data_IF_868394761421
#
_entry.id   IF_868394761421
#
_cell.length_a   1.000
_cell.length_b   1.000
_cell.length_c   1.000
_cell.angle_alpha   90.00
_cell.angle_beta   90.00
_cell.angle_gamma   90.00
#
_symmetry.space_group_name_H-M   'P 1'
#
loop_
_entity.id
_entity.type
_entity.pdbx_description
1 polymer ?
#
# COMPACT_ATOMS: atom_id res chain seq x y z
N UNK A 1 61.36 -1.03 47.16
CA UNK A 1 62.41 -1.12 45.80
C UNK A 1 62.27 -1.00 44.60
N UNK A 2 62.78 0.42 44.22
CA UNK A 2 62.47 1.24 43.49
C UNK A 2 63.31 0.84 42.15
N UNK A 3 62.69 0.45 40.48
CA UNK A 3 63.55 0.65 39.24
C UNK A 3 62.68 1.44 38.83
N UNK A 4 62.48 2.75 38.62
CA UNK A 4 62.81 3.51 37.51
C UNK A 4 62.73 3.15 35.90
N UNK A 5 61.51 3.56 35.65
CA UNK A 5 61.25 3.17 33.96
C UNK A 5 61.90 4.63 33.14
N UNK A 6 62.26 4.51 32.18
CA UNK A 6 63.03 5.70 30.91
C UNK A 6 62.09 6.43 30.64
N UNK A 7 62.80 7.60 30.21
CA UNK A 7 62.59 8.65 29.74
C UNK A 7 62.51 8.55 28.15
N UNK A 8 61.61 8.94 27.17
CA UNK A 8 61.74 8.67 26.06
C UNK A 8 61.13 10.36 25.43
N UNK A 9 61.85 11.35 25.18
CA UNK A 9 61.73 13.03 24.96
C UNK A 9 60.92 12.17 23.31
N UNK A 10 59.95 12.15 22.35
CA UNK A 10 59.78 12.25 21.42
C UNK A 10 58.72 13.74 21.02
N UNK A 11 59.77 14.84 20.68
CA UNK A 11 59.30 16.09 20.04
C UNK A 11 58.60 16.10 18.39
N UNK A 12 57.45 16.11 18.69
CA UNK A 12 56.52 16.87 17.47
C UNK A 12 56.16 17.76 16.88
N UNK A 13 56.98 17.87 16.18
CA UNK A 13 57.05 19.73 15.14
C UNK A 13 55.31 19.72 14.46
N UNK A 14 55.14 21.02 15.54
CA UNK A 14 53.54 21.85 14.94
C UNK A 14 54.31 22.13 13.64
N UNK A 15 53.57 21.74 12.69
CA UNK A 15 53.17 22.43 11.36
C UNK A 15 51.67 23.01 11.56
N UNK A 16 51.68 24.08 11.07
CA UNK A 16 50.28 25.36 10.75
C UNK A 16 49.79 24.51 10.25
N UNK A 17 48.39 23.26 10.49
CA UNK A 17 47.32 22.94 9.37
C UNK A 17 46.65 24.18 9.05
N UNK A 18 46.51 24.38 7.76
CA UNK A 18 46.49 24.93 6.61
C UNK A 18 44.53 24.74 6.80
N UNK A 19 43.70 26.15 7.68
CA UNK A 19 41.97 25.47 7.78
C UNK A 19 41.65 25.58 6.17
N UNK A 20 41.50 24.96 5.50
CA UNK A 20 40.53 25.30 4.25
C UNK A 20 39.35 25.07 4.36
N UNK A 21 38.58 26.06 4.62
CA UNK A 21 37.05 25.89 4.94
C UNK A 21 36.50 25.40 3.63
N UNK A 22 36.45 24.02 3.36
CA UNK A 22 35.04 23.47 2.66
C UNK A 22 33.59 24.46 2.83
N UNK A 23 34.01 25.32 1.83
CA UNK A 23 32.64 25.33 1.65
C UNK A 23 31.55 24.08 1.11
N UNK A 24 30.56 23.57 2.06
CA UNK A 24 29.81 22.51 1.52
C UNK A 24 28.86 23.71 0.93
N UNK A 25 28.74 23.41 -0.71
CA UNK A 25 27.40 23.52 -1.52
C UNK A 25 25.89 23.41 -0.13
N UNK A 26 25.55 23.94 0.68
CA UNK A 26 23.95 23.77 0.65
C UNK A 26 23.33 24.16 -0.13
N UNK A 27 22.96 22.96 -1.12
CA UNK A 27 22.15 22.56 -2.04
C UNK A 27 20.73 23.44 -1.65
N UNK A 28 20.14 24.15 -2.09
CA UNK A 28 18.43 24.72 -1.87
C UNK A 28 17.48 22.92 -1.35
N UNK A 29 16.86 23.15 -0.34
CA UNK A 29 15.88 22.46 0.35
C UNK A 29 15.26 21.98 -1.00
N UNK A 30 15.20 20.31 -1.18
CA UNK A 30 14.25 20.35 -1.96
C UNK A 30 12.84 20.70 -2.04
N UNK A 31 11.83 20.72 -2.77
CA UNK A 31 10.57 21.54 -2.37
C UNK A 31 9.72 20.06 -2.37
N UNK A 32 8.94 20.00 -1.07
CA UNK A 32 7.84 19.05 -0.39
C UNK A 32 6.93 18.99 -1.17
N UNK A 33 6.11 17.63 -1.62
CA UNK A 33 5.57 17.79 -2.73
C UNK A 33 3.98 17.50 -1.19
N UNK A 34 2.85 18.43 -1.59
CA UNK A 34 1.54 18.03 -0.79
C UNK A 34 0.70 16.31 -1.40
N UNK A 35 0.96 15.71 -0.81
CA UNK A 35 0.18 14.06 -1.26
C UNK A 35 -1.11 13.88 -1.17
N UNK A 36 -1.70 14.86 0.49
CA UNK A 36 -3.11 15.04 0.92
C UNK A 36 -3.49 16.10 1.57
N UNK A 37 -4.32 16.90 1.79
CA UNK A 37 -5.09 17.65 2.29
C UNK A 37 -6.90 17.34 2.43
N UNK A 38 -7.25 18.05 3.57
CA UNK A 38 -8.02 17.84 4.03
C UNK A 38 -8.40 18.34 5.57
N UNK A 39 -10.18 19.42 4.88
CA UNK A 39 -10.39 20.13 5.72
C UNK A 39 -9.61 21.93 5.43
N UNK A 40 -9.57 22.78 6.29
CA UNK A 40 -9.51 24.06 5.33
C UNK A 40 -7.91 24.30 5.65
N UNK A 41 -6.74 23.65 4.78
CA UNK A 41 -5.57 24.05 4.11
C UNK A 41 -5.46 25.14 3.06
N UNK A 42 -4.69 25.45 3.60
CA UNK A 42 -3.85 26.92 2.63
C UNK A 42 -2.37 27.33 3.07
N UNK A 43 -1.51 27.76 2.16
CA UNK A 43 -0.26 27.89 2.18
C UNK A 43 -0.22 29.74 0.92
N UNK A 44 0.83 30.48 1.72
CA UNK A 44 1.19 31.46 1.21
C UNK A 44 2.59 31.55 1.08
N UNK A 45 3.07 32.04 -0.05
CA UNK A 45 4.97 32.18 -1.31
C UNK A 45 5.62 33.13 -0.05
N UNK A 46 4.62 33.82 0.47
CA UNK A 46 5.38 35.25 1.36
C UNK A 46 4.31 35.71 2.53
N UNK A 47 4.59 36.31 3.27
CA UNK A 47 3.85 37.22 4.12
C UNK A 47 2.68 38.13 3.01
N UNK A 48 3.07 38.54 2.52
CA UNK A 48 2.11 39.50 1.09
C UNK A 48 1.56 39.07 0.22
N UNK A 49 1.80 37.81 0.18
CA UNK A 49 0.86 37.07 -0.80
C UNK A 49 -0.11 36.55 -0.48
N UNK A 50 -1.64 36.69 -1.43
CA UNK A 50 -2.62 35.90 -1.01
C UNK A 50 -2.78 34.28 -0.68
N UNK A 51 -3.38 33.91 0.77
CA UNK A 51 -3.57 32.37 0.79
C UNK A 51 -4.16 31.59 -0.56
N UNK A 52 -3.57 31.04 -0.37
CA UNK A 52 -4.06 29.55 -1.60
C UNK A 52 -4.72 28.46 -1.08
N UNK A 53 -5.67 27.84 -1.08
CA UNK A 53 -6.49 26.54 -0.70
C UNK A 53 -5.72 25.73 -1.23
N UNK A 54 -5.33 24.47 -0.80
CA UNK A 54 -5.04 23.05 -0.85
C UNK A 54 -6.15 22.68 -0.61
N UNK A 55 -6.97 22.14 -1.53
CA UNK A 55 -7.72 21.02 -1.35
C UNK A 55 -7.78 19.89 -2.06
N UNK A 56 -8.73 18.63 -1.84
CA UNK A 56 -8.37 17.55 -1.60
C UNK A 56 -8.43 17.08 -3.46
N UNK A 57 -8.91 17.76 -4.18
CA UNK A 57 -8.16 17.76 -5.79
C UNK A 57 -7.64 18.89 -6.42
N UNK A 58 -6.84 19.53 -5.35
CA UNK A 58 -5.60 20.75 -5.88
C UNK A 58 -4.74 19.78 -6.23
N UNK A 59 -3.62 19.74 -7.71
CA UNK A 59 -2.48 19.53 -8.06
C UNK A 59 -2.00 19.59 -7.26
N UNK A 60 -1.33 18.65 -6.41
CA UNK A 60 -0.03 18.19 -5.72
C UNK A 60 0.86 19.39 -5.33
N UNK A 61 0.32 20.55 -4.73
CA UNK A 61 1.67 21.64 -5.32
C UNK A 61 2.48 21.04 -4.14
N UNK A 62 3.90 21.58 -4.96
CA UNK A 62 5.26 21.57 -4.84
C UNK A 62 5.57 22.86 -3.75
N UNK A 63 5.62 22.55 -2.35
CA UNK A 63 6.01 23.65 -1.34
C UNK A 63 7.08 23.95 -1.27
N UNK A 64 7.94 24.99 -1.23
CA UNK A 64 9.35 25.65 -0.45
C UNK A 64 9.25 25.59 0.73
N UNK A 65 10.47 24.94 1.06
CA UNK A 65 10.66 24.77 2.55
C UNK A 65 10.11 26.50 3.34
N UNK A 66 10.13 27.52 3.06
CA UNK A 66 9.90 28.48 3.21
C UNK A 66 8.54 28.94 3.13
N UNK A 67 8.04 28.43 2.56
CA UNK A 67 6.29 28.84 2.29
C UNK A 67 5.65 28.65 3.72
N UNK A 68 4.40 29.14 4.13
CA UNK A 68 3.59 29.12 5.36
C UNK A 68 2.44 28.54 5.09
N UNK A 69 2.19 27.46 5.71
CA UNK A 69 0.86 27.03 5.52
C UNK A 69 -0.19 26.79 7.13
N UNK A 70 -1.06 27.24 6.71
CA UNK A 70 -2.23 27.58 7.75
C UNK A 70 -3.16 26.15 7.96
N UNK A 71 -3.07 25.93 8.86
CA UNK A 71 -4.22 24.60 9.74
C UNK A 71 -4.87 25.09 10.37
N UNK A 72 -6.36 24.22 10.41
CA UNK A 72 -7.12 24.44 11.44
C UNK A 72 -7.36 23.28 12.13
N UNK A 73 -8.26 23.24 13.42
CA UNK A 73 -8.56 21.82 14.01
C UNK A 73 -9.10 20.68 13.42
N UNK A 74 -9.88 20.75 12.20
CA UNK A 74 -10.11 19.25 11.34
C UNK A 74 -8.99 19.00 10.69
N UNK A 75 -8.30 19.86 10.40
CA UNK A 75 -7.11 20.13 8.89
C UNK A 75 -6.21 18.54 8.97
N UNK A 76 -6.25 17.98 7.94
CA UNK A 76 -5.43 16.77 7.87
C UNK A 76 -4.38 17.51 6.33
N UNK A 77 -2.83 17.03 6.96
CA UNK A 77 -1.89 17.45 5.38
C UNK A 77 -1.10 16.51 6.13
N UNK A 78 -0.52 15.54 4.20
CA UNK A 78 0.31 15.17 4.08
C UNK A 78 1.76 15.08 3.35
N UNK A 79 2.78 15.64 3.55
CA UNK A 79 3.72 16.36 2.98
C UNK A 79 4.67 15.33 2.47
N UNK A 80 5.14 15.33 1.69
CA UNK A 80 5.99 14.08 0.84
C UNK A 80 7.83 15.09 0.88
N UNK A 81 8.71 14.48 1.54
CA UNK A 81 10.26 15.50 1.22
C UNK A 81 11.19 14.23 -0.26
N UNK A 82 11.34 14.61 -1.08
CA UNK A 82 11.96 13.67 -1.84
C UNK A 82 13.28 12.92 -0.97
N UNK A 83 13.03 11.53 -0.92
CA UNK A 83 13.56 10.64 -0.49
C UNK A 83 13.95 10.38 0.91
N UNK A 84 12.53 10.86 1.87
CA UNK A 84 12.25 10.92 2.84
C UNK A 84 11.07 10.12 2.66
N UNK A 85 10.60 9.63 4.07
CA UNK A 85 8.85 9.29 4.53
C UNK A 85 7.95 10.34 4.50
N UNK A 86 6.97 10.19 4.26
CA UNK A 86 5.75 11.39 3.93
C UNK A 86 5.41 11.70 6.05
N UNK A 87 5.23 12.76 6.54
CA UNK A 87 4.71 13.37 6.89
C UNK A 87 3.11 13.85 7.41
N UNK A 88 2.65 13.03 7.93
CA UNK A 88 1.31 13.35 7.97
C UNK A 88 1.40 14.54 9.19
N UNK A 89 -0.02 15.31 9.69
CA UNK A 89 0.43 16.37 9.94
C UNK A 89 -1.50 16.68 10.36
N UNK A 90 -1.96 16.56 11.79
CA UNK A 90 -2.84 16.13 11.94
C UNK A 90 -3.40 17.40 13.07
N UNK A 91 -4.88 18.14 13.28
CA UNK A 91 -5.55 18.74 14.37
C UNK A 91 -4.35 19.93 14.71
N UNK A 92 -3.71 20.23 13.99
CA UNK A 92 -2.39 21.04 14.55
C UNK A 92 -2.78 22.39 14.28
N UNK A 93 -4.09 23.44 14.43
CA UNK A 93 -4.27 24.88 14.25
C UNK A 93 -3.31 25.40 14.36
N UNK A 94 -2.43 26.63 13.59
CA UNK A 94 -1.97 27.60 13.40
C UNK A 94 -1.12 27.42 11.99
N UNK A 95 -0.65 28.77 12.12
CA UNK A 95 0.48 28.79 10.81
C UNK A 95 2.03 28.40 10.81
N UNK A 96 2.31 27.50 10.14
CA UNK A 96 3.71 26.76 10.19
C UNK A 96 4.47 27.12 9.09
N UNK A 97 6.38 27.12 8.99
CA UNK A 97 6.44 26.77 7.76
C UNK A 97 6.75 25.65 7.41
N UNK A 98 6.79 24.91 5.99
CA UNK A 98 7.00 23.79 5.65
C UNK A 98 7.80 23.46 6.64
N UNK A 99 9.11 23.90 6.69
CA UNK A 99 10.67 23.88 7.23
C UNK A 99 9.75 23.23 8.67
N UNK A 100 9.47 24.16 9.59
CA UNK A 100 8.63 23.51 10.64
C UNK A 100 7.95 22.68 10.60
N UNK A 101 7.37 22.30 10.20
CA UNK A 101 6.37 21.23 10.13
C UNK A 101 6.81 19.65 9.71
N UNK A 102 8.05 19.82 8.86
CA UNK A 102 8.35 18.75 8.76
C UNK A 102 9.28 18.74 9.90
N UNK A 103 9.96 19.25 10.86
CA UNK A 103 11.20 19.29 11.76
C UNK A 103 9.96 18.67 13.24
N UNK A 104 8.63 18.91 13.32
CA UNK A 104 7.56 18.73 14.24
C UNK A 104 7.29 17.05 14.20
N UNK A 105 7.40 16.56 13.04
CA UNK A 105 6.38 15.62 13.08
C UNK A 105 7.45 14.48 13.70
N UNK A 106 8.72 14.32 13.78
CA UNK A 106 8.84 13.07 15.28
C UNK A 106 8.40 13.38 16.58
N UNK A 107 7.94 14.47 17.27
CA UNK A 107 7.16 14.27 18.54
C UNK A 107 6.27 14.44 18.46
N UNK A 108 5.20 14.89 17.74
CA UNK A 108 3.53 15.28 17.53
C UNK A 108 2.89 14.08 17.51
N UNK A 109 2.36 12.82 18.30
CA UNK A 109 1.29 12.13 18.55
C UNK A 109 0.48 11.80 17.19
N UNK A 110 0.90 11.33 16.06
CA UNK A 110 0.64 10.66 15.26
C UNK A 110 1.12 9.46 15.76
N UNK A 111 0.13 8.37 15.59
CA UNK A 111 0.32 7.19 16.10
C UNK A 111 1.49 6.32 15.22
N UNK A 112 2.72 6.09 15.46
CA UNK A 112 4.03 5.84 14.91
C UNK A 112 3.43 4.60 14.13
N UNK A 113 2.19 4.23 14.20
CA UNK A 113 1.86 3.05 13.25
C UNK A 113 1.04 3.48 11.93
N UNK A 114 0.75 4.61 12.36
CA UNK A 114 0.37 5.50 10.57
C UNK A 114 1.11 5.94 10.02
N UNK A 115 2.42 6.70 10.82
CA UNK A 115 3.09 7.11 9.93
C UNK A 115 4.18 6.21 9.25
N UNK A 116 4.28 4.65 9.55
CA UNK A 116 4.99 3.71 9.22
C UNK A 116 4.83 3.41 8.55
N UNK A 117 3.34 2.95 8.46
CA UNK A 117 2.18 2.25 7.77
C UNK A 117 2.32 3.23 6.09
N UNK A 118 1.89 5.03 6.19
CA UNK A 118 2.05 5.44 5.65
C UNK A 118 3.56 5.37 4.52
N UNK A 119 4.59 5.39 5.42
CA UNK A 119 6.04 5.52 4.94
C UNK A 119 6.44 3.76 3.94
N UNK A 120 5.38 2.70 4.50
CA UNK A 120 5.61 1.56 3.90
C UNK A 120 4.52 1.64 2.48
N UNK A 121 3.47 1.83 2.54
CA UNK A 121 2.76 2.71 1.21
C UNK A 121 3.12 3.26 0.74
N UNK A 122 4.08 4.42 0.90
CA UNK A 122 4.78 5.75 -0.24
C UNK A 122 6.02 4.51 -0.97
N UNK A 123 6.58 3.63 -0.63
CA UNK A 123 8.06 3.13 -0.89
C UNK A 123 6.69 1.92 -2.07
N UNK A 124 6.00 1.66 -1.82
CA UNK A 124 5.20 0.99 -2.63
C UNK A 124 4.18 1.49 -3.46
N UNK A 125 4.24 2.93 -4.01
CA UNK A 125 3.64 3.46 -4.39
C UNK A 125 4.27 4.81 -5.41
N UNK A 126 5.37 4.75 -4.91
CA UNK A 126 6.22 5.93 -5.55
C UNK A 126 7.84 5.38 -5.75
N UNK A 127 8.09 4.32 -5.70
CA UNK A 127 9.22 3.37 -6.73
C UNK A 127 8.77 3.93 -8.12
N UNK A 128 9.33 4.33 -8.90
CA UNK A 128 8.92 4.73 -10.51
C UNK A 128 8.56 3.82 -10.73
N UNK A 129 7.55 3.80 -10.79
CA UNK A 129 6.68 2.73 -11.63
C UNK A 129 6.84 3.16 -13.05
N UNK A 130 8.08 1.85 -13.81
CA UNK A 130 7.11 1.83 -15.14
C UNK A 130 5.55 2.23 -15.39
N UNK A 131 4.87 2.11 -16.71
CA UNK A 131 3.45 2.40 -17.17
C UNK A 131 3.08 1.11 -16.42
N UNK A 132 1.90 0.93 -16.28
CA UNK A 132 0.61 0.05 -15.34
C UNK A 132 1.14 -0.92 -15.79
N UNK A 133 1.04 -1.68 -17.28
CA UNK A 133 1.56 -2.82 -18.05
C UNK A 133 3.06 -3.39 -17.12
N UNK A 134 3.73 -2.48 -17.60
CA UNK A 134 5.28 -2.88 -17.17
C UNK A 134 5.41 -3.27 -15.46
N UNK A 135 4.80 -2.50 -14.23
CA UNK A 135 4.92 -2.60 -13.19
C UNK A 135 3.79 -4.30 -12.82
N UNK A 136 2.44 -4.45 -13.62
CA UNK A 136 1.92 -5.57 -13.49
C UNK A 136 2.52 -6.78 -14.20
N UNK A 137 3.31 -6.65 -14.98
CA UNK A 137 4.42 -8.06 -15.62
C UNK A 137 5.42 -8.33 -14.71
N UNK A 138 6.40 -6.84 -14.02
CA UNK A 138 7.35 -6.84 -13.17
C UNK A 138 6.38 -7.23 -11.59
N UNK A 139 5.03 -7.31 -11.21
CA UNK A 139 5.00 -7.91 -10.03
C UNK A 139 4.37 -9.09 -10.42
N UNK A 140 3.68 -9.87 -11.13
CA UNK A 140 3.65 -11.02 -11.91
C UNK A 140 4.61 -11.65 -11.60
N UNK A 141 5.70 -11.53 -12.21
CA UNK A 141 7.50 -12.30 -12.36
C UNK A 141 7.86 -12.47 -11.19
N UNK A 142 7.64 -11.43 -10.32
CA UNK A 142 8.61 -11.40 -8.73
C UNK A 142 7.51 -12.71 -8.42
N UNK A 143 6.06 -12.43 -8.44
CA UNK A 143 5.68 -13.42 -7.79
C UNK A 143 5.78 -14.85 -7.78
N UNK A 144 6.21 -15.04 -8.87
CA UNK A 144 6.40 -16.80 -9.89
C UNK A 144 4.85 -17.12 -10.60
N UNK A 145 4.21 -15.86 -10.60
CA UNK A 145 2.80 -15.96 -11.54
C UNK A 145 3.09 -16.08 -13.06
N UNK A 146 3.97 -17.17 -13.67
CA UNK A 146 4.78 -17.27 -14.92
C UNK A 146 4.09 -18.75 -15.36
N UNK A 147 3.14 -18.60 -16.09
CA UNK A 147 2.54 -19.80 -16.64
C UNK A 147 3.17 -20.03 -18.03
N UNK A 148 4.05 -21.01 -17.81
CA UNK A 148 4.69 -21.90 -18.74
C UNK A 148 3.45 -23.03 -19.60
N UNK A 149 2.63 -22.36 -20.40
CA UNK A 149 2.05 -22.95 -21.17
C UNK A 149 0.82 -23.99 -21.12
N UNK A 150 0.21 -23.20 -20.19
CA UNK A 150 -1.30 -24.08 -19.38
C UNK A 150 -2.19 -22.71 -20.06
N UNK A 151 -2.99 -23.50 -20.88
CA UNK A 151 -4.28 -22.53 -21.67
C UNK A 151 -5.07 -22.43 -20.46
N UNK A 152 -5.72 -21.26 -19.76
CA UNK A 152 -6.73 -21.58 -18.44
C UNK A 152 -7.50 -19.89 -18.55
N UNK A 153 -8.96 -20.05 -17.98
CA UNK A 153 -9.27 -19.20 -17.73
C UNK A 153 -8.56 -18.15 -16.15
N UNK A 154 -8.51 -17.20 -16.40
CA UNK A 154 -7.56 -16.30 -15.45
C UNK A 154 -8.23 -15.95 -14.34
N UNK A 155 -7.89 -16.79 -13.03
CA UNK A 155 -8.89 -16.77 -12.24
C UNK A 155 -8.15 -15.57 -11.36
N UNK A 156 -9.87 -14.75 -10.71
CA UNK A 156 -10.12 -13.50 -10.30
C UNK A 156 -10.54 -13.44 -8.67
N UNK A 157 -11.19 -14.23 -8.12
CA UNK A 157 -11.15 -14.35 -7.05
C UNK A 157 -11.56 -15.84 -5.90
N UNK A 158 -10.90 -16.17 -5.18
CA UNK A 158 -9.60 -15.37 -4.67
C UNK A 158 -8.81 -15.38 -4.86
N UNK A 159 -8.10 -14.07 -4.93
CA UNK A 159 -6.63 -14.10 -5.45
C UNK A 159 -5.86 -14.89 -5.59
N UNK A 160 -4.72 -15.44 -5.82
CA UNK A 160 -3.25 -16.03 -5.60
C UNK A 160 -2.77 -15.31 -4.20
N UNK A 161 -3.08 -16.44 -2.91
CA UNK A 161 -2.38 -15.97 -1.80
C UNK A 161 -3.37 -15.27 -1.02
N UNK A 162 -4.71 -15.26 -1.27
CA UNK A 162 -5.58 -15.00 -0.44
C UNK A 162 -5.95 -14.78 1.35
N UNK A 163 -6.02 -14.13 1.93
CA UNK A 163 -6.37 -14.69 3.06
C UNK A 163 -7.76 -14.03 3.59
N UNK A 164 -8.85 -14.58 3.64
CA UNK A 164 -10.16 -14.47 3.86
C UNK A 164 -10.68 -14.39 5.23
N UNK A 165 -11.06 -12.93 5.51
CA UNK A 165 -11.44 -12.84 6.98
C UNK A 165 -13.00 -13.40 7.12
N UNK A 166 -13.75 -13.92 6.39
CA UNK A 166 -14.90 -14.64 6.43
C UNK A 166 -14.67 -15.88 7.00
N UNK A 167 -15.31 -16.78 7.48
CA UNK A 167 -15.21 -17.85 8.12
C UNK A 167 -16.45 -19.00 7.59
N UNK A 168 -17.34 -18.46 7.06
CA UNK A 168 -18.90 -18.59 6.65
C UNK A 168 -18.84 -18.91 4.99
N UNK A 169 -18.56 -18.06 3.99
CA UNK A 169 -18.57 -18.11 2.63
C UNK A 169 -17.37 -17.73 1.60
N UNK A 170 -17.44 -17.59 0.46
CA UNK A 170 -16.29 -17.22 -0.39
C UNK A 170 -16.92 -17.17 -1.75
N UNK A 171 -16.72 -16.13 -3.12
CA UNK A 171 -17.28 -16.38 -4.21
C UNK A 171 -15.39 -16.60 -4.71
N UNK A 172 -15.81 -17.81 -5.96
CA UNK A 172 -14.78 -17.94 -6.68
C UNK A 172 -15.76 -17.11 -7.74
N UNK A 173 -14.22 -17.03 -8.84
CA UNK A 173 -14.67 -16.07 -9.96
C UNK A 173 -13.84 -16.11 -10.64
N UNK A 174 -13.58 -16.25 -12.41
CA UNK A 174 -12.68 -16.51 -12.80
C UNK A 174 -13.05 -15.62 -14.80
N UNK A 175 -12.22 -15.60 -15.32
CA UNK A 175 -12.76 -15.17 -16.58
C UNK A 175 -13.19 -15.61 -17.45
N UNK A 176 -14.28 -15.73 -18.47
CA UNK A 176 -14.99 -16.43 -19.26
C UNK A 176 -13.71 -16.82 -20.45
N UNK A 177 -13.53 -18.24 -20.93
CA UNK A 177 -13.09 -19.19 -21.93
C UNK A 177 -14.57 -18.90 -22.88
N UNK A 178 -14.29 -18.00 -23.94
CA UNK A 178 -14.72 -17.90 -25.45
C UNK A 178 -15.40 -19.79 -25.66
N UNK A 179 -14.31 -20.53 -25.65
CA UNK A 179 -14.30 -21.59 -25.85
C UNK A 179 -14.94 -22.83 -25.48
N UNK A 180 -15.08 -21.93 -23.63
CA UNK A 180 -16.17 -23.25 -22.98
C UNK A 180 -17.41 -22.75 -22.29
N UNK A 181 -18.13 -24.01 -22.52
CA UNK A 181 -19.46 -24.05 -21.64
C UNK A 181 -19.54 -23.92 -21.02
N UNK A 182 -18.85 -24.99 -19.92
CA UNK A 182 -18.61 -25.05 -18.58
C UNK A 182 -17.45 -25.49 -17.89
N UNK A 183 -17.24 -25.04 -16.90
CA UNK A 183 -15.72 -25.06 -16.15
C UNK A 183 -16.47 -26.02 -14.93
N UNK A 184 -15.35 -27.09 -14.62
CA UNK A 184 -14.69 -27.62 -12.97
C UNK A 184 -14.11 -26.82 -12.87
N UNK A 185 -14.40 -26.26 -11.48
CA UNK A 185 -13.78 -25.85 -10.01
C UNK A 185 -13.45 -26.91 -9.40
N UNK A 186 -12.05 -26.98 -8.58
CA UNK A 186 -11.66 -27.71 -7.84
C UNK A 186 -10.77 -27.30 -6.83
N UNK A 187 -10.84 -27.78 -5.83
CA UNK A 187 -10.05 -27.44 -4.40
C UNK A 187 -9.63 -28.69 -4.02
N UNK A 188 -7.78 -28.79 -3.62
CA UNK A 188 -6.84 -29.13 -3.06
C UNK A 188 -6.20 -28.82 -2.40
N UNK A 189 -6.04 -29.36 -1.51
CA UNK A 189 -4.56 -29.80 -0.12
C UNK A 189 -3.25 -29.58 -0.23
N UNK A 190 -2.75 -29.87 -1.37
CA UNK A 190 -1.47 -29.47 -2.20
C UNK A 190 -1.20 -28.66 -3.06
N UNK A 191 -0.72 -28.21 -3.33
CA UNK A 191 0.00 -27.99 -5.40
C UNK A 191 0.51 -28.58 -6.23
N UNK A 192 0.71 -30.16 -5.69
CA UNK A 192 1.47 -31.22 -6.75
C UNK A 192 0.23 -31.23 -8.05
N UNK A 193 0.70 -31.64 -8.83
CA UNK A 193 -0.39 -31.87 -9.56
C UNK A 193 -1.10 -33.18 -9.84
N UNK A 194 -0.42 -34.07 -9.14
CA UNK A 194 -1.10 -35.63 -8.31
C UNK A 194 -1.42 -35.63 -7.36
N UNK A 195 -2.08 -33.91 -6.38
CA UNK A 195 -2.73 -33.88 -5.23
C UNK A 195 -4.41 -34.56 -4.96
N UNK A 196 -4.97 -34.79 -4.45
CA UNK A 196 -6.22 -34.94 -4.55
C UNK A 196 -7.09 -33.67 -4.54
N UNK A 197 -8.55 -34.32 -5.01
CA UNK A 197 -9.29 -32.93 -4.88
C UNK A 197 -10.18 -33.20 -3.69
N UNK A 198 -9.87 -31.99 -2.85
CA UNK A 198 -11.11 -32.32 -1.45
C UNK A 198 -12.26 -31.96 -2.19
N UNK A 199 -12.65 -30.99 -3.26
CA UNK A 199 -13.64 -30.85 -3.43
C UNK A 199 -13.54 -30.69 -5.03
N UNK A 200 -14.75 -30.51 -6.07
CA UNK A 200 -14.75 -30.37 -7.51
C UNK A 200 -16.42 -30.25 -7.33
N UNK A 201 -16.81 -29.24 -8.43
CA UNK A 201 -17.91 -29.16 -8.91
C UNK A 201 -17.89 -28.60 -9.87
N UNK A 202 -19.27 -28.24 -11.38
CA UNK A 202 -19.39 -28.26 -12.51
C UNK A 202 -19.93 -26.95 -12.51
N UNK A 203 -20.18 -25.89 -13.16
CA UNK A 203 -20.68 -24.63 -13.75
C UNK A 203 -20.99 -24.26 -15.11
N UNK A 204 -21.48 -23.51 -15.49
CA UNK A 204 -21.87 -23.36 -16.66
C UNK A 204 -21.30 -21.39 -16.34
N UNK A 205 -21.71 -20.90 -15.21
CA UNK A 205 -21.45 -19.52 -14.49
C UNK A 205 -19.81 -19.37 -14.64
N UNK A 206 -19.54 -18.00 -14.58
CA UNK A 206 -18.11 -17.34 -14.40
C UNK A 206 -17.49 -17.16 -12.47
N UNK A 207 -18.88 -17.38 -11.89
CA UNK A 207 -18.68 -17.77 -10.79
C UNK A 207 -19.07 -18.51 -10.10
N UNK A 208 -19.00 -18.86 -8.21
CA UNK A 208 -19.49 -19.94 -7.85
C UNK A 208 -19.26 -19.69 -6.03
N UNK A 209 -20.44 -19.45 -5.45
CA UNK A 209 -20.20 -19.33 -4.05
C UNK A 209 -20.06 -20.73 -3.10
N UNK A 210 -19.15 -20.26 -2.25
CA UNK A 210 -18.52 -21.34 -1.90
C UNK A 210 -18.50 -21.58 0.00
N UNK A 211 -19.56 -22.17 0.67
CA UNK A 211 -19.82 -22.20 1.69
C UNK A 211 -18.47 -22.71 2.63
N UNK A 212 -17.58 -21.87 3.28
CA UNK A 212 -16.41 -22.78 4.10
C UNK A 212 -16.79 -23.33 5.45
N UNK A 213 -17.73 -23.87 5.84
CA UNK A 213 -18.12 -24.87 6.75
C UNK A 213 -18.01 -25.70 6.71
N UNK A 214 -17.13 -26.29 5.63
CA UNK A 214 -16.80 -28.21 5.62
C UNK A 214 -16.24 -27.92 6.13
N UNK A 215 -15.96 -29.38 6.71
CA UNK A 215 -15.08 -30.50 7.26
C UNK A 215 -13.62 -30.63 6.90
N UNK A 216 -13.16 -30.22 5.66
CA UNK A 216 -12.03 -30.19 5.24
C UNK A 216 -11.32 -28.98 5.34
N UNK A 217 -12.37 -27.90 5.46
CA UNK A 217 -11.77 -26.90 5.87
C UNK A 217 -11.31 -26.28 7.14
N UNK A 218 -9.88 -26.15 7.24
CA UNK A 218 -9.12 -26.14 8.51
C UNK A 218 -8.55 -24.02 8.42
N UNK A 219 -8.52 -23.71 9.70
CA UNK A 219 -8.12 -22.77 9.81
C UNK A 219 -6.24 -22.82 9.47
N UNK A 220 -5.56 -22.19 9.41
CA UNK A 220 -4.58 -21.72 9.15
C UNK A 220 -3.92 -23.18 7.96
N UNK A 221 -5.08 -23.42 6.98
CA UNK A 221 -4.29 -24.44 6.24
C UNK A 221 -4.21 -23.60 5.07
N UNK A 222 -3.40 -23.34 4.12
CA UNK A 222 -3.20 -23.33 2.80
C UNK A 222 -4.15 -24.34 1.54
N UNK A 223 -5.06 -23.80 1.09
CA UNK A 223 -5.91 -24.44 0.01
C UNK A 223 -5.38 -23.88 -1.63
N UNK A 224 -5.37 -25.15 -1.95
CA UNK A 224 -5.26 -24.95 -3.74
C UNK A 224 -6.74 -25.21 -4.48
N UNK A 225 -6.83 -23.98 -5.18
CA UNK A 225 -8.09 -24.13 -6.42
C UNK A 225 -6.92 -23.75 -7.69
N UNK A 226 -8.01 -24.77 -8.35
CA UNK A 226 -7.91 -24.16 -9.80
C UNK A 226 -9.86 -24.25 -10.46
N UNK A 227 -10.04 -23.67 -11.57
CA UNK A 227 -11.18 -23.90 -12.54
C UNK A 227 -10.57 -23.99 -14.01
N UNK A 228 -11.13 -24.77 -14.61
CA UNK A 228 -10.89 -25.06 -15.95
C UNK A 228 -11.78 -25.42 -16.95
N UNK A 229 -12.14 -25.59 -18.44
CA UNK A 229 -13.39 -25.72 -19.12
C UNK A 229 -13.39 -27.33 -18.90
N UNK A 230 -14.52 -28.05 -19.03
CA UNK A 230 -14.57 -29.77 -18.70
C UNK A 230 -13.56 -29.80 -19.42
N UNK A 231 -13.26 -31.49 -18.99
CA UNK A 231 -12.72 -31.80 -19.92
C UNK A 231 -10.88 -32.10 -20.82
N UNK A 232 -10.85 -30.27 -19.41
CA UNK A 232 -9.22 -29.63 -20.07
C UNK A 232 -8.44 -29.45 -18.81
N UNK A 233 -8.13 -30.31 -17.83
CA UNK A 233 -7.51 -30.14 -16.49
C UNK A 233 -6.41 -29.15 -16.56
N UNK A 234 -6.15 -28.23 -15.62
CA UNK A 234 -5.27 -27.08 -15.80
C UNK A 234 -4.14 -27.46 -14.37
N UNK A 235 -3.21 -26.98 -15.04
CA UNK A 235 -1.76 -27.09 -14.07
C UNK A 235 -1.63 -25.97 -13.06
N UNK A 236 -2.22 -24.64 -13.41
CA UNK A 236 -2.36 -23.61 -12.83
C UNK A 236 -3.12 -23.40 -11.19
N UNK A 237 -2.59 -23.43 -10.08
CA UNK A 237 -3.57 -23.10 -8.80
C UNK A 237 -3.27 -22.14 -7.89
N UNK A 238 -4.40 -21.53 -7.71
CA UNK A 238 -4.49 -20.58 -6.67
C UNK A 238 -4.55 -21.09 -5.82
N UNK A 239 -3.78 -20.05 -4.55
CA UNK A 239 -3.96 -20.08 -2.82
C UNK A 239 -4.79 -19.50 -2.04
N UNK A 240 -5.69 -20.30 -1.15
CA UNK A 240 -6.64 -19.27 -0.39
C UNK A 240 -6.25 -20.04 1.32
N UNK A 241 -6.28 -19.01 2.39
CA UNK A 241 -6.43 -19.61 3.51
C UNK A 241 -7.08 -19.06 4.58
N UNK A 242 -7.31 -19.69 5.70
CA UNK A 242 -8.45 -19.20 7.03
C UNK A 242 -7.53 -18.25 7.73
N UNK A 243 -7.39 -17.17 8.04
CA UNK A 243 -6.50 -16.58 9.37
C UNK A 243 -6.44 -17.47 10.61
N UNK A 244 -5.33 -16.90 11.24
CA UNK A 244 -5.21 -17.39 12.47
C UNK A 244 -6.20 -16.14 13.58
N UNK A 245 -6.68 -16.71 14.39
CA UNK A 245 -7.35 -16.24 15.32
C UNK A 245 -6.62 -14.85 15.60
N UNK A 246 -5.40 -15.16 16.45
CA UNK A 246 -4.74 -13.91 16.99
C UNK A 246 -4.10 -13.04 15.95
N UNK A 247 -3.70 -13.26 14.43
CA UNK A 247 -3.63 -12.90 12.94
C UNK A 247 -4.76 -11.49 13.17
N UNK A 248 -5.92 -12.51 13.06
CA UNK A 248 -7.17 -11.14 12.84
C UNK A 248 -7.29 -10.89 14.14
N UNK A 249 -7.11 -10.85 15.53
CA UNK A 249 -7.27 -9.87 16.67
C UNK A 249 -6.42 -9.05 16.08
N UNK A 250 -4.73 -9.31 16.32
CA UNK A 250 -3.94 -8.09 15.68
C UNK A 250 -4.47 -6.70 14.82
N UNK A 251 -4.76 -7.55 13.59
CA UNK A 251 -5.47 -6.48 12.52
C UNK A 251 -6.69 -5.99 13.15
N UNK A 252 -7.59 -6.70 13.59
CA UNK A 252 -8.67 -5.79 14.16
C UNK A 252 -8.06 -4.52 14.98
N UNK A 253 -7.34 -5.04 16.17
CA UNK A 253 -6.76 -4.22 17.26
C UNK A 253 -6.07 -2.93 16.56
N UNK A 254 -5.90 -3.25 15.49
CA UNK A 254 -4.82 -2.08 14.82
C UNK A 254 -6.20 -1.24 13.77
N UNK A 255 -6.85 -2.00 13.01
CA UNK A 255 -8.36 -1.40 12.47
C UNK A 255 -8.94 -0.38 13.60
N UNK A 256 -9.20 -0.90 15.26
CA UNK A 256 -10.02 0.01 15.95
C UNK A 256 -8.95 1.30 16.89
N UNK A 257 -7.55 1.03 16.42
CA UNK A 257 -6.93 2.45 16.73
C UNK A 257 -6.69 3.66 15.66
N UNK A 258 -7.12 2.68 14.14
CA UNK A 258 -6.66 3.42 13.23
C UNK A 258 -8.00 4.26 12.98
N UNK A 259 -9.42 3.63 13.63
CA UNK A 259 -10.18 4.39 13.43
C UNK A 259 -10.79 5.74 14.51
N UNK A 260 -10.22 5.05 15.88
CA UNK A 260 -9.58 6.31 16.65
C UNK A 260 -8.38 7.59 16.25
N UNK A 261 -7.68 7.39 15.78
CA UNK A 261 -7.04 8.16 14.97
C UNK A 261 -7.59 8.99 13.73
N UNK A 262 -8.76 8.29 13.00
CA UNK A 262 -8.87 9.24 11.53
C UNK A 262 -10.40 9.47 11.62
N UNK A 263 -10.56 9.88 12.60
CA UNK A 263 -12.57 10.26 13.23
C UNK A 263 -12.44 11.62 12.12
N UNK A 264 -11.14 12.29 11.38
CA UNK A 264 -11.73 13.50 11.05
C UNK A 264 -11.73 13.01 9.20
N UNK A 265 -11.70 12.23 8.58
CA UNK A 265 -11.51 11.92 7.32
C UNK A 265 -11.94 10.18 6.74
N UNK A 266 -13.65 10.11 6.76
CA UNK A 266 -13.58 8.61 6.23
C UNK A 266 -12.66 8.79 4.78
N UNK A 267 -12.63 8.97 4.31
CA UNK A 267 -12.08 9.02 2.79
C UNK A 267 -10.71 8.22 2.89
N UNK A 268 -9.50 9.02 3.95
CA UNK A 268 -8.22 8.90 4.42
C UNK A 268 -8.41 7.48 4.76
N UNK A 269 -9.40 7.17 6.08
CA UNK A 269 -9.38 6.52 6.85
C UNK A 269 -10.22 4.74 6.13
N UNK A 270 -10.49 4.96 4.94
CA UNK A 270 -10.64 3.76 3.97
C UNK A 270 -9.39 3.58 3.24
N UNK A 271 -8.28 4.20 2.74
CA UNK A 271 -7.45 4.27 1.99
C UNK A 271 -6.52 3.52 3.04
N UNK A 272 -6.65 3.92 4.17
CA UNK A 272 -5.23 3.22 5.28
C UNK A 272 -5.50 2.16 5.64
N UNK A 273 -7.46 1.75 5.61
CA UNK A 273 -7.72 0.69 5.71
C UNK A 273 -7.58 -0.80 5.14
N UNK A 274 -7.93 0.02 3.47
CA UNK A 274 -7.75 -0.76 2.42
C UNK A 274 -6.63 -1.61 2.33
N UNK A 275 -5.06 -0.53 2.26
CA UNK A 275 -4.10 -0.83 1.96
C UNK A 275 -3.49 -2.09 3.50
N UNK A 276 -3.96 -1.67 4.45
CA UNK A 276 -3.73 -2.60 5.83
C UNK A 276 -4.22 -3.65 5.75
N UNK A 277 -5.08 -3.98 5.25
CA UNK A 277 -5.57 -5.47 4.99
C UNK A 277 -5.24 -5.77 3.22
N UNK A 278 -4.33 -4.90 2.63
CA UNK A 278 -3.34 -5.66 1.30
C UNK A 278 -2.11 -6.21 1.84
N UNK A 279 -1.64 -5.61 3.14
CA UNK A 279 -0.74 -6.25 4.03
C UNK A 279 -0.51 -7.36 4.45
N UNK A 280 -1.67 -7.35 4.79
CA UNK A 280 -1.90 -9.03 5.61
C UNK A 280 -2.87 -9.69 4.50
N UNK A 281 -3.02 -9.37 3.31
CA UNK A 281 -3.50 -10.64 2.12
C UNK A 281 -4.88 -10.86 2.41
N UNK A 282 -5.56 -9.69 2.86
CA UNK A 282 -7.04 -10.10 2.90
C UNK A 282 -7.59 -9.03 2.05
N UNK A 283 -7.57 -9.24 0.60
CA UNK A 283 -7.64 -8.78 -0.18
C UNK A 283 -8.64 -8.59 -0.62
N UNK A 284 -9.91 -9.38 -0.37
CA UNK A 284 -10.95 -8.93 -0.79
C UNK A 284 -11.54 -7.67 -0.02
N UNK A 285 -11.52 -7.60 1.44
CA UNK A 285 -11.68 -6.81 1.75
C UNK A 285 -10.77 -4.93 1.43
N UNK A 286 -9.49 -5.63 1.02
CA UNK A 286 -8.24 -4.79 0.51
C UNK A 286 -9.23 -3.77 -0.58
N UNK A 287 -9.83 -4.15 -1.64
CA UNK A 287 -10.18 -4.27 -2.47
C UNK A 287 -11.20 -3.75 -2.57
N UNK A 288 -12.65 -3.90 -1.64
CA UNK A 288 -13.61 -2.90 -0.62
C UNK A 288 -13.50 -1.53 -0.12
N UNK A 289 -12.25 -1.61 0.70
CA UNK A 289 -11.59 -0.59 1.32
C UNK A 289 -11.00 0.37 -0.10
N UNK A 290 -10.12 0.06 -0.89
CA UNK A 290 -9.76 0.99 -1.83
C UNK A 290 -11.00 1.82 -2.67
N UNK A 291 -11.85 0.82 -3.05
CA UNK A 291 -13.15 1.08 -4.05
C UNK A 291 -13.62 2.35 -3.06
N UNK A 292 -14.17 2.36 -1.80
CA UNK A 292 -14.94 3.13 -1.00
C UNK A 292 -13.93 4.43 -0.86
N UNK A 293 -12.49 4.73 -0.69
CA UNK A 293 -11.72 5.60 -0.72
C UNK A 293 -12.05 6.49 -1.64
N UNK A 294 -11.69 5.58 -2.94
CA UNK A 294 -12.02 6.68 -4.25
C UNK A 294 -13.08 7.30 -4.39
N UNK A 295 -14.72 6.41 -4.12
CA UNK A 295 -15.96 6.21 -4.11
C UNK A 295 -16.50 7.89 -3.24
N UNK A 296 -15.32 8.04 -1.64
CA UNK A 296 -15.93 8.74 -1.51
C UNK A 296 -14.95 10.17 -1.42
N UNK A 297 -13.59 10.23 -2.57
CA UNK A 297 -12.76 11.51 -2.99
C UNK A 297 -12.46 10.81 -4.05
N UNK A 298 -13.69 10.62 -5.31
CA UNK A 298 -12.83 10.48 -6.60
C UNK A 298 -12.07 11.40 -7.78
N UNK A 299 -12.18 12.52 -7.62
CA UNK A 299 -10.83 13.58 -7.65
C UNK A 299 -9.75 13.46 -6.76
N UNK A 300 -9.56 12.74 -6.13
CA UNK A 300 -8.22 12.19 -5.23
C UNK A 300 -7.34 11.81 -5.79
N UNK A 301 -5.98 12.06 -6.28
CA UNK A 301 -5.29 11.25 -6.95
C UNK A 301 -4.62 9.70 -6.54
N UNK A 302 -4.11 10.48 -5.54
CA UNK A 302 -3.89 9.15 -3.95
C UNK A 302 -4.46 7.68 -4.29
N UNK A 303 -5.83 7.76 -4.01
CA UNK A 303 -6.67 7.25 -3.93
C UNK A 303 -7.09 6.31 -5.21
N UNK A 304 -6.99 6.75 -6.38
CA UNK A 304 -7.22 6.64 -7.78
C UNK A 304 -5.91 5.96 -8.26
N UNK A 305 -4.67 6.56 -7.66
CA UNK A 305 -3.99 5.81 -8.62
C UNK A 305 -3.47 4.89 -7.37
N UNK A 306 -3.96 4.92 -6.23
CA UNK A 306 -3.92 3.33 -5.08
C UNK A 306 -4.38 2.37 -5.53
N UNK A 307 -5.85 2.42 -6.18
CA UNK A 307 -6.94 1.36 -6.13
C UNK A 307 -6.62 0.79 -7.58
N UNK A 308 -5.98 1.73 -8.47
CA UNK A 308 -5.69 1.39 -9.82
C UNK A 308 -3.98 0.26 -9.68
N UNK A 309 -3.16 0.56 -8.95
CA UNK A 309 -1.94 -0.40 -8.52
C UNK A 309 -2.75 -1.53 -8.15
N UNK A 310 -3.56 -1.27 -7.09
CA UNK A 310 -4.02 -2.53 -6.26
C UNK A 310 -4.68 -3.39 -7.22
N UNK A 311 -4.96 -2.79 -8.16
CA UNK A 311 -5.99 -3.93 -9.60
C UNK A 311 -4.88 -4.15 -10.40
N UNK A 312 -3.60 -3.55 -10.95
CA UNK A 312 -2.56 -4.03 -11.86
C UNK A 312 -1.83 -4.95 -10.70
N UNK A 313 -1.65 -4.73 -9.99
CA UNK A 313 -1.28 -5.92 -9.08
C UNK A 313 -1.75 -7.21 -9.29
N UNK A 314 -3.07 -7.83 -9.35
CA UNK A 314 -3.88 -8.29 -9.38
C UNK A 314 -3.95 -8.94 -10.97
N UNK A 315 -3.65 -8.29 -12.08
CA UNK A 315 -3.56 -8.51 -13.14
C UNK A 315 -4.83 -8.18 -14.06
N UNK A 316 -5.79 -7.13 -12.70
CA UNK A 316 -6.56 -6.68 -12.92
C UNK A 316 -6.47 -4.85 -14.29
N UNK A 317 -5.86 -5.65 -15.03
CA UNK A 317 -4.93 -4.15 -15.77
C UNK A 317 -5.79 -3.60 -16.79
N UNK A 318 -6.70 -4.09 -17.35
CA UNK A 318 -7.75 -3.24 -17.98
C UNK A 318 -8.52 -2.20 -17.00
N UNK A 319 -9.01 -2.98 -16.25
CA UNK A 319 -9.86 -1.54 -15.07
C UNK A 319 -8.74 -0.68 -14.54
N UNK A 320 -7.46 -1.34 -14.51
CA UNK A 320 -6.59 -0.43 -13.82
C UNK A 320 -6.66 1.00 -14.93
N UNK A 321 -6.18 0.74 -16.27
CA UNK A 321 -5.94 1.66 -17.16
C UNK A 321 -7.37 2.59 -17.10
N UNK A 322 -8.81 1.55 -17.48
CA UNK A 322 -10.16 2.68 -17.66
C UNK A 322 -10.25 3.27 -15.80
N UNK A 323 -9.80 3.02 -15.08
CA UNK A 323 -9.69 3.72 -13.80
C UNK A 323 -9.06 4.66 -14.11
N UNK A 324 -7.40 4.77 -14.55
CA UNK A 324 -6.69 6.07 -15.13
C UNK A 324 -6.59 7.00 -16.17
N UNK A 325 -7.97 6.37 -16.86
CA UNK A 325 -8.51 7.21 -18.11
C UNK A 325 -9.34 8.23 -17.76
N UNK A 326 -10.22 8.22 -16.81
CA UNK A 326 -11.40 8.90 -16.42
C UNK A 326 -10.94 10.24 -15.52
N UNK A 327 -9.86 10.94 -16.17
CA UNK A 327 -9.52 12.63 -16.04
C UNK A 327 -10.62 13.30 -16.21
#
# INVERSE_FOLDING_TARGET
MHTTKLLFLLVVLLSPAVLSAQSTKQTAPAASRVLYADGPVSYRTSARSPWVSIGPASQNPALAAAYTIKLNEQSILVLEQPGKAPVVIRNRPGEFTVTTLLQSSASDGIGLALADYFRYLWRNLTHHHETIDSYAQGYMKRKGVVSRGCTVPLMLTPDYGAVLASDTSMQFGWKRDPAARRYTLAIYDNYDEKANTLFTTETADTTLAFRLDKPFIEKEVTYYWSVYPVGKPNCARYTFSLPKPDALRTLETKLVALDQEMQTSAALAAFVRATLYEGNRFYPEAYRAYFQAYRLAPANVLFRDGLALFLARRGMTQQAHALLASR
#
